data_IF_014675759027
#
_entry.id   IF_014675759027
#
_cell.length_a   1.000
_cell.length_b   1.000
_cell.length_c   1.000
_cell.angle_alpha   90.00
_cell.angle_beta   90.00
_cell.angle_gamma   90.00
#
_symmetry.space_group_name_H-M   'P 1'
#
loop_
_entity.id
_entity.type
_entity.pdbx_description
1 polymer ?
#
# COMPACT_ATOMS: atom_id res chain seq x y z
N UNK A 1 -6.80 5.09 30.91
CA UNK A 1 -6.63 4.56 29.47
C UNK A 1 -6.08 5.07 28.37
N UNK A 2 -4.75 4.52 27.65
CA UNK A 2 -4.31 4.85 26.80
C UNK A 2 -3.82 4.11 25.80
N UNK A 3 -3.57 3.47 24.45
CA UNK A 3 -3.44 2.33 23.69
C UNK A 3 -2.30 3.19 22.78
N UNK A 4 -1.18 2.05 22.35
CA UNK A 4 -0.22 2.70 21.24
C UNK A 4 -0.27 1.41 20.58
N UNK A 5 0.09 1.45 19.23
CA UNK A 5 -0.06 0.53 18.08
C UNK A 5 0.42 0.54 17.08
N UNK A 6 1.14 0.17 16.14
CA UNK A 6 1.34 -0.11 14.59
C UNK A 6 0.70 -1.07 13.46
N UNK A 7 0.55 -0.32 12.47
CA UNK A 7 0.00 -1.31 11.94
C UNK A 7 0.58 -0.84 10.45
N UNK A 8 0.76 -2.03 9.59
CA UNK A 8 1.05 -2.33 8.11
C UNK A 8 0.38 -1.31 7.11
N UNK A 9 0.77 -0.93 6.12
CA UNK A 9 0.80 -0.68 4.60
C UNK A 9 0.55 -2.14 4.09
N UNK A 10 -0.92 -1.97 3.18
CA UNK A 10 -0.68 -3.47 2.49
C UNK A 10 -1.13 -2.79 1.12
N UNK A 11 -0.69 -3.36 -0.08
CA UNK A 11 -0.42 -3.43 -1.75
C UNK A 11 -1.42 -4.37 -2.67
N UNK A 12 -2.53 -4.08 -2.84
CA UNK A 12 -3.30 -4.88 -3.73
C UNK A 12 -2.52 -5.62 -5.03
N UNK A 13 -2.84 -6.47 -5.33
CA UNK A 13 -2.61 -7.60 -6.24
C UNK A 13 -4.13 -8.03 -7.18
N UNK A 14 -4.66 -8.25 -6.51
CA UNK A 14 -6.52 -7.75 -7.08
C UNK A 14 -6.98 -6.71 -6.10
N UNK A 15 -7.36 -5.70 -7.40
CA UNK A 15 -7.63 -4.27 -7.21
C UNK A 15 -8.62 -4.54 -6.50
N UNK A 16 -9.44 -3.25 -5.10
CA UNK A 16 -10.50 -3.20 -4.49
C UNK A 16 -10.93 -1.39 -5.21
N UNK A 17 -11.51 -1.67 -6.83
CA UNK A 17 -12.17 -0.38 -6.78
C UNK A 17 -13.35 -0.64 -6.90
N UNK A 18 -14.70 0.53 -6.46
CA UNK A 18 -16.16 0.49 -6.80
C UNK A 18 -16.21 -0.23 -5.56
N UNK A 19 -18.02 0.29 -5.03
CA UNK A 19 -18.57 -0.31 -3.88
C UNK A 19 -19.52 -0.57 -4.58
N UNK A 20 -20.13 -1.46 -4.02
CA UNK A 20 -21.60 -2.16 -3.47
C UNK A 20 -22.26 -1.56 -2.63
N UNK A 21 -22.27 -0.86 -1.64
CA UNK A 21 -22.51 -0.53 -0.23
C UNK A 21 -21.56 0.62 0.15
N UNK A 22 -21.80 2.17 -0.10
CA UNK A 22 -20.97 3.07 0.11
C UNK A 22 -21.06 3.57 1.61
N UNK A 23 -22.50 3.13 2.26
CA UNK A 23 -22.53 3.69 3.94
C UNK A 23 -21.77 2.58 4.85
N UNK A 24 -21.47 1.30 4.15
CA UNK A 24 -20.95 -0.07 4.85
C UNK A 24 -19.49 -0.03 4.29
N UNK A 25 -19.02 0.41 3.42
CA UNK A 25 -18.21 0.30 2.49
C UNK A 25 -18.11 -1.05 2.19
N UNK A 26 -18.59 -2.03 1.71
CA UNK A 26 -18.79 -3.01 0.98
C UNK A 26 -18.56 -3.05 -0.35
N UNK A 27 -17.32 -4.20 -1.06
CA UNK A 27 -17.07 -3.77 -2.15
C UNK A 27 -17.50 -4.57 -3.71
N UNK A 28 -17.31 -3.95 -4.65
CA UNK A 28 -18.19 -4.91 -5.52
C UNK A 28 -17.53 -5.81 -5.83
N UNK A 29 -15.94 -5.79 -6.03
CA UNK A 29 -15.94 -7.33 -5.92
C UNK A 29 -14.05 -7.83 -5.14
N UNK A 30 -14.14 -8.98 -4.88
CA UNK A 30 -13.03 -9.23 -3.98
C UNK A 30 -11.86 -8.27 -4.02
N UNK A 31 -11.06 -8.50 -3.45
CA UNK A 31 -9.14 -7.96 -3.52
C UNK A 31 -8.55 -9.06 -2.64
N UNK A 32 -7.38 -8.67 -3.11
CA UNK A 32 -5.67 -9.78 -2.63
C UNK A 32 -4.87 -8.63 -2.27
N UNK A 33 -4.23 -8.41 -1.43
CA UNK A 33 -2.98 -8.09 -0.97
C UNK A 33 -2.24 -8.44 -0.33
N UNK A 34 -0.98 -7.99 -0.44
CA UNK A 34 0.41 -8.07 0.34
C UNK A 34 0.53 -7.07 1.58
N UNK A 35 0.11 -7.28 3.04
CA UNK A 35 0.71 -7.03 3.92
C UNK A 35 2.51 -6.54 4.10
N UNK A 36 2.92 -4.99 4.08
CA UNK A 36 4.21 -4.95 4.21
C UNK A 36 4.97 -4.83 5.54
N UNK A 37 6.19 -4.71 5.48
CA UNK A 37 7.09 -4.46 6.81
C UNK A 37 6.65 -2.83 7.62
N UNK A 38 6.28 -3.37 8.49
CA UNK A 38 5.95 -2.29 9.43
C UNK A 38 7.20 -1.29 9.64
N UNK A 39 8.39 -2.32 9.92
CA UNK A 39 9.92 -1.46 10.11
C UNK A 39 10.41 -0.37 9.07
N UNK A 40 9.50 -0.86 7.36
CA UNK A 40 10.06 0.38 6.56
C UNK A 40 9.14 1.10 6.58
N UNK A 41 7.49 0.47 6.68
CA UNK A 41 6.38 1.36 5.86
C UNK A 41 5.47 0.87 6.59
N UNK A 42 4.86 1.88 8.02
CA UNK A 42 3.85 1.78 8.68
C UNK A 42 3.08 2.92 9.28
N UNK A 43 2.24 2.95 10.00
CA UNK A 43 1.51 3.69 10.83
C UNK A 43 2.04 3.50 12.36
N UNK A 44 2.30 4.41 13.43
CA UNK A 44 2.29 4.61 14.24
C UNK A 44 0.83 5.22 15.04
N UNK A 45 0.29 4.60 15.82
CA UNK A 45 -1.36 5.30 16.65
C UNK A 45 -1.57 5.43 18.04
N UNK A 46 -1.37 6.52 18.75
CA UNK A 46 -1.92 6.13 20.10
C UNK A 46 -3.10 7.07 20.38
N UNK A 47 -3.98 6.21 20.79
CA UNK A 47 -5.20 6.73 20.88
C UNK A 47 -4.92 6.74 23.00
N UNK A 48 -5.83 7.60 23.46
CA UNK A 48 -6.07 7.96 24.93
C UNK A 48 -7.41 8.92 25.36
N UNK A 49 -7.71 8.90 26.35
CA UNK A 49 -8.82 9.51 26.90
C UNK A 49 -8.25 10.38 27.93
N UNK A 50 -9.07 11.04 28.38
CA UNK A 50 -8.99 12.05 29.90
C UNK A 50 -10.03 12.48 30.72
N UNK A 51 -10.38 12.59 31.87
CA UNK A 51 -11.58 13.19 32.33
C UNK A 51 -12.53 14.62 31.83
N UNK A 52 -11.59 15.52 31.45
CA UNK A 52 -11.96 16.81 31.52
C UNK A 52 -11.91 17.35 29.72
N UNK A 53 -12.05 16.12 29.05
CA UNK A 53 -11.78 16.25 27.35
C UNK A 53 -13.25 16.48 26.89
N UNK A 54 -13.17 17.60 25.71
CA UNK A 54 -14.81 18.58 25.40
C UNK A 54 -15.28 18.19 24.19
N UNK A 55 -13.97 17.82 23.14
CA UNK A 55 -14.51 17.26 22.20
C UNK A 55 -13.27 15.64 21.70
N UNK A 56 -13.18 15.19 20.09
CA UNK A 56 -12.18 14.25 20.28
C UNK A 56 -11.25 15.51 19.07
N UNK A 57 -9.73 15.18 19.63
CA UNK A 57 -8.49 15.51 19.04
C UNK A 57 -8.08 14.83 17.98
N UNK A 58 -7.40 15.38 16.59
CA UNK A 58 -6.83 14.45 15.38
C UNK A 58 -5.19 15.28 15.78
N UNK A 59 -4.23 14.39 15.58
CA UNK A 59 -3.15 14.79 15.17
C UNK A 59 -2.60 13.76 14.35
N UNK A 60 -2.04 14.09 12.95
CA UNK A 60 -1.37 13.44 12.07
C UNK A 60 -0.35 14.08 11.67
N UNK A 61 1.00 13.33 11.81
CA UNK A 61 2.15 13.73 11.23
C UNK A 61 2.69 14.88 12.66
N UNK A 62 2.20 15.42 13.66
CA UNK A 62 2.28 16.50 14.75
C UNK A 62 1.40 17.49 14.25
N UNK A 63 0.72 17.76 13.25
CA UNK A 63 -0.23 18.54 12.98
C UNK A 63 -1.77 18.18 13.35
N UNK A 64 -2.33 18.96 14.47
CA UNK A 64 -3.66 19.23 14.35
C UNK A 64 -4.42 19.06 12.96
N UNK A 65 -5.47 18.84 12.95
CA UNK A 65 -6.50 18.26 12.04
C UNK A 65 -8.09 18.11 12.55
N UNK A 66 -8.95 18.19 11.70
CA UNK A 66 -10.31 18.03 11.98
C UNK A 66 -10.41 16.58 12.07
N UNK A 67 -10.74 15.91 12.64
CA UNK A 67 -11.57 14.43 12.86
C UNK A 67 -11.97 14.27 11.95
N UNK A 68 -11.76 13.06 11.06
CA UNK A 68 -11.94 12.76 9.83
C UNK A 68 -13.18 12.10 9.92
N UNK A 69 -14.66 12.26 9.22
CA UNK A 69 -15.81 12.09 9.14
C UNK A 69 -15.61 10.56 9.09
N UNK A 70 -15.18 9.84 8.61
CA UNK A 70 -15.06 8.18 8.21
C UNK A 70 -14.11 7.48 9.65
N UNK A 71 -13.58 8.33 10.81
CA UNK A 71 -12.51 7.95 11.20
C UNK A 71 -13.42 8.70 12.52
N UNK A 72 -14.68 9.25 12.68
CA UNK A 72 -15.59 9.65 13.83
C UNK A 72 -16.70 8.13 13.94
N UNK A 73 -16.75 7.96 12.90
CA UNK A 73 -17.76 7.06 12.07
C UNK A 73 -17.63 5.32 12.81
N UNK A 74 -16.31 5.13 12.75
CA UNK A 74 -15.43 4.29 13.20
C UNK A 74 -15.62 4.38 15.28
N UNK A 75 -14.92 5.40 15.41
CA UNK A 75 -15.35 5.62 17.09
C UNK A 75 -16.52 5.56 17.47
N UNK A 76 -17.58 5.80 17.14
CA UNK A 76 -19.41 5.57 17.45
C UNK A 76 -19.44 4.29 17.21
N UNK A 77 -19.08 3.67 16.41
CA UNK A 77 -18.87 1.97 16.09
C UNK A 77 -18.56 1.19 17.62
N UNK A 78 -17.61 1.60 17.65
CA UNK A 78 -16.74 1.04 18.36
C UNK A 78 -17.20 1.61 19.79
N UNK A 79 -17.35 2.44 20.18
CA UNK A 79 -18.28 2.64 21.47
C UNK A 79 -19.57 2.19 21.74
N UNK A 80 -20.23 1.75 20.66
CA UNK A 80 -21.73 1.43 20.31
C UNK A 80 -21.47 -0.22 20.98
N UNK A 81 -20.75 -0.83 20.15
CA UNK A 81 -20.16 -2.12 20.25
C UNK A 81 -19.84 -2.37 22.19
N UNK A 82 -19.09 -1.76 21.87
CA UNK A 82 -18.51 -1.82 23.40
C UNK A 82 -19.72 -1.80 24.53
N UNK A 83 -20.63 -0.75 24.48
CA UNK A 83 -21.78 -0.42 25.23
C UNK A 83 -22.05 -2.11 25.75
N UNK A 84 -23.00 -2.26 23.98
CA UNK A 84 -24.10 -3.31 23.51
C UNK A 84 -23.38 -4.61 24.41
N UNK A 85 -21.64 -5.21 24.18
CA UNK A 85 -21.56 -5.55 25.10
C UNK A 85 -21.51 -5.59 26.95
N UNK A 86 -21.80 -4.25 27.30
CA UNK A 86 -21.50 -4.50 28.85
C UNK A 86 -20.42 -3.73 29.09
N UNK A 87 -19.25 -2.95 28.54
CA UNK A 87 -17.93 -2.81 28.78
C UNK A 87 -18.21 -1.30 29.29
N UNK A 88 -17.47 -1.17 29.97
CA UNK A 88 -16.95 0.48 30.30
C UNK A 88 -16.37 1.71 29.03
N UNK A 89 -17.04 2.33 28.41
CA UNK A 89 -16.72 3.14 27.64
C UNK A 89 -16.22 4.51 28.53
N UNK A 90 -15.34 4.85 28.86
CA UNK A 90 -14.33 5.96 30.03
C UNK A 90 -15.25 7.43 29.58
N UNK A 91 -14.95 7.51 28.49
CA UNK A 91 -15.51 9.04 27.48
C UNK A 91 -16.30 8.94 26.10
N UNK A 92 -16.97 9.75 25.70
CA UNK A 92 -17.17 9.73 24.41
C UNK A 92 -15.98 10.57 23.36
N UNK A 93 -14.66 10.97 24.12
CA UNK A 93 -14.57 11.71 23.02
C UNK A 93 -12.63 11.16 23.95
N UNK A 94 -11.96 11.38 22.88
CA UNK A 94 -10.93 10.36 22.26
C UNK A 94 -9.93 11.69 21.87
N UNK A 95 -8.37 11.44 22.47
CA UNK A 95 -7.11 12.24 21.28
C UNK A 95 -6.55 11.19 20.87
N UNK A 96 -6.43 11.45 19.29
CA UNK A 96 -5.56 10.20 18.40
C UNK A 96 -4.56 10.75 17.59
N UNK A 97 -3.44 10.60 18.18
CA UNK A 97 -1.78 10.89 17.51
C UNK A 97 -1.63 10.19 16.63
N UNK A 98 -1.34 10.00 15.46
CA UNK A 98 -1.03 9.26 14.19
C UNK A 98 0.52 9.73 13.53
N UNK A 99 1.07 9.03 13.49
CA UNK A 99 2.05 9.44 12.40
C UNK A 99 2.23 8.35 11.63
N UNK A 100 3.43 8.29 10.57
CA UNK A 100 3.43 7.62 9.06
C UNK A 100 5.30 7.78 9.32
N UNK A 101 6.32 6.27 9.28
CA UNK A 101 7.22 6.80 9.45
C UNK A 101 7.55 6.62 7.49
N UNK A 102 7.05 7.03 6.65
CA UNK A 102 6.87 7.10 5.59
C UNK A 102 6.37 8.38 4.88
N UNK A 103 7.19 9.43 3.90
CA UNK A 103 6.22 10.31 3.54
C UNK A 103 4.44 10.45 3.16
N UNK A 104 4.10 11.36 3.92
CA UNK A 104 2.21 11.08 3.99
C UNK A 104 2.14 12.09 2.29
N UNK A 105 2.53 12.28 1.65
CA UNK A 105 2.50 12.47 0.31
C UNK A 105 2.60 11.72 -0.77
N UNK A 106 2.79 11.17 -0.32
CA UNK A 106 4.19 9.90 -1.38
C UNK A 106 3.07 8.93 -2.25
N UNK A 107 1.22 9.23 -1.44
CA UNK A 107 0.63 8.50 -2.39
C UNK A 107 0.16 7.08 -1.70
N UNK A 108 1.39 6.21 -0.92
CA UNK A 108 1.38 4.97 -0.12
C UNK A 108 0.21 5.17 0.37
N UNK A 109 -0.84 3.88 0.37
CA UNK A 109 -2.02 3.66 1.33
C UNK A 109 -1.83 4.39 2.80
N UNK A 110 -1.48 5.13 3.16
CA UNK A 110 -1.38 5.67 4.81
C UNK A 110 -2.84 6.27 5.47
N UNK A 111 -3.93 6.26 4.35
CA UNK A 111 -5.49 6.23 5.10
C UNK A 111 -5.68 4.14 5.46
N UNK A 112 -5.55 3.55 4.59
CA UNK A 112 -5.57 2.13 5.33
C UNK A 112 -4.56 1.88 6.52
N UNK A 113 -3.27 2.09 6.53
CA UNK A 113 -2.52 1.51 7.78
C UNK A 113 -2.69 2.53 9.08
N UNK A 114 -3.31 4.20 8.69
CA UNK A 114 -3.91 4.57 9.51
C UNK A 114 -5.10 4.32 10.08
N UNK A 115 -5.97 4.11 9.58
CA UNK A 115 -7.58 3.78 9.80
C UNK A 115 -7.45 2.32 10.32
N UNK A 116 -6.25 1.19 9.96
CA UNK A 116 -6.63 0.01 10.35
C UNK A 116 -5.44 -0.07 12.13
N UNK A 117 -4.49 1.09 12.48
CA UNK A 117 -3.79 1.60 13.66
C UNK A 117 -5.09 2.02 14.33
N UNK A 118 -6.17 2.87 14.06
CA UNK A 118 -6.95 3.44 14.85
C UNK A 118 -8.25 2.57 15.29
N UNK A 119 -8.65 1.29 14.21
CA UNK A 119 -9.45 0.70 14.50
C UNK A 119 -8.89 -0.63 15.52
N UNK A 120 -7.81 -0.70 15.15
CA UNK A 120 -7.53 -1.94 16.16
C UNK A 120 -6.91 -1.20 17.63
N UNK A 121 -6.48 -0.08 17.78
CA UNK A 121 -6.58 0.64 18.93
C UNK A 121 -7.45 0.67 19.77
N UNK A 122 -8.73 0.96 18.83
CA UNK A 122 -10.50 0.68 19.31
C UNK A 122 -10.47 -0.15 19.76
N UNK A 123 -10.31 -1.27 19.37
CA UNK A 123 -10.82 -2.93 19.62
C UNK A 123 -10.26 -3.53 20.74
N UNK A 124 -8.81 -2.64 21.30
CA UNK A 124 -7.85 -3.20 22.02
C UNK A 124 -8.47 -2.46 23.66
N UNK A 125 -8.59 -1.22 23.48
CA UNK A 125 -9.15 -0.26 24.14
C UNK A 125 -10.69 -0.51 24.56
N UNK A 126 -11.45 -1.04 24.19
CA UNK A 126 -12.90 -0.83 24.26
C UNK A 126 -13.11 -2.68 24.51
N UNK A 127 -12.23 -3.31 24.62
CA UNK A 127 -12.55 -5.22 23.88
C UNK A 127 -13.23 -5.58 23.11
N UNK A 128 -12.88 -4.94 21.80
CA UNK A 128 -13.95 -5.71 20.89
C UNK A 128 -12.90 -6.75 20.20
N UNK A 129 -13.60 -7.87 20.94
CA UNK A 129 -12.64 -9.05 19.78
C UNK A 129 -12.99 -9.78 18.62
N UNK A 130 -12.47 -10.23 17.79
CA UNK A 130 -12.10 -10.42 16.44
C UNK A 130 -12.97 -9.47 15.70
N UNK A 131 -13.04 -8.07 15.93
CA UNK A 131 -14.17 -7.12 14.92
C UNK A 131 -13.47 -6.01 13.93
N UNK A 132 -12.15 -6.26 14.59
CA UNK A 132 -11.30 -5.46 14.07
C UNK A 132 -11.77 -4.25 12.40
N UNK A 133 -11.33 -5.92 11.97
CA UNK A 133 -11.52 -5.62 10.58
C UNK A 133 -12.76 -5.19 9.62
N UNK A 134 -13.80 -5.66 10.19
CA UNK A 134 -15.31 -4.64 10.12
C UNK A 134 -15.30 -3.32 10.53
N UNK A 135 -14.40 -3.10 11.46
CA UNK A 135 -14.49 -2.11 12.12
C UNK A 135 -13.92 -0.33 11.10
N UNK A 136 -12.89 -1.41 10.87
CA UNK A 136 -11.78 -0.76 10.30
C UNK A 136 -12.11 -0.35 8.70
N UNK A 137 -12.93 -1.06 8.07
CA UNK A 137 -13.57 -1.16 6.69
C UNK A 137 -14.44 0.25 6.61
N UNK A 138 -15.17 0.23 7.68
CA UNK A 138 -16.05 1.48 7.69
C UNK A 138 -15.46 3.17 7.34
N UNK A 139 -13.96 3.00 8.32
CA UNK A 139 -13.14 4.12 7.98
C UNK A 139 -12.41 3.90 6.62
N UNK A 140 -11.83 2.92 5.80
CA UNK A 140 -11.41 2.67 4.55
C UNK A 140 -11.53 1.32 4.24
N UNK A 141 -12.11 0.89 2.70
CA UNK A 141 -12.42 -0.34 2.88
C UNK A 141 -11.09 -1.19 2.81
N UNK A 142 -9.84 -0.82 2.38
CA UNK A 142 -8.36 -1.37 2.06
C UNK A 142 -7.75 -1.34 3.43
N UNK A 143 -8.36 -0.85 4.39
CA UNK A 143 -7.68 -0.84 5.87
C UNK A 143 -7.54 -2.17 6.68
N UNK A 144 -9.13 -3.08 6.10
CA UNK A 144 -9.26 -4.41 6.50
C UNK A 144 -8.21 -5.49 6.64
N UNK A 145 -7.61 -5.43 5.20
CA UNK A 145 -6.19 -6.15 4.92
C UNK A 145 -4.99 -5.78 5.60
N UNK A 146 -4.65 -4.73 6.44
CA UNK A 146 -3.79 -4.44 7.28
C UNK A 146 -4.11 -4.88 8.76
N UNK A 147 -5.24 -5.69 8.60
CA UNK A 147 -5.39 -5.86 10.05
C UNK A 147 -4.55 -7.55 10.17
N UNK A 148 -4.39 -8.17 9.26
CA UNK A 148 -3.66 -9.32 8.60
C UNK A 148 -2.13 -9.22 8.02
N UNK A 149 -1.23 -10.17 8.54
CA UNK A 149 0.09 -9.98 7.79
C UNK A 149 0.13 -11.14 7.21
N UNK A 150 1.00 -10.89 5.91
CA UNK A 150 1.18 -12.25 4.90
C UNK A 150 0.50 -11.71 3.10
N UNK A 151 -0.23 -12.48 2.75
CA UNK A 151 -1.10 -12.43 1.86
C UNK A 151 -2.18 -12.73 2.15
N UNK A 152 -3.49 -11.26 2.22
CA UNK A 152 -4.66 -10.97 2.72
C UNK A 152 -5.82 -11.13 1.79
N UNK A 153 -6.64 -11.77 1.84
CA UNK A 153 -7.96 -11.67 0.86
C UNK A 153 -8.84 -10.70 1.65
N UNK A 154 -9.78 -9.66 1.19
CA UNK A 154 -11.09 -9.21 1.38
C UNK A 154 -11.72 -9.71 0.66
N UNK A 155 -12.77 -10.50 0.67
CA UNK A 155 -14.11 -10.70 0.12
C UNK A 155 -15.00 -10.31 -0.55
N UNK A 156 -16.13 -10.09 -1.46
CA UNK A 156 -16.98 -9.30 -1.36
C UNK A 156 -18.61 -9.97 -1.07
N UNK A 157 -18.43 -10.83 -0.09
CA UNK A 157 -19.44 -11.22 0.67
C UNK A 157 -20.18 -10.54 1.83
N UNK A 158 -20.90 -10.33 2.18
CA UNK A 158 -21.80 -8.93 3.30
C UNK A 158 -21.76 -9.79 4.31
N UNK A 159 -20.55 -10.24 4.77
CA UNK A 159 -20.01 -11.08 5.94
C UNK A 159 -19.23 -10.13 6.95
N UNK A 160 -19.84 -9.12 8.16
CA UNK A 160 -18.97 -8.49 8.58
C UNK A 160 -17.64 -9.37 9.41
N UNK A 161 -18.05 -11.09 9.68
CA UNK A 161 -17.09 -11.39 10.81
C UNK A 161 -15.90 -11.99 9.77
N UNK A 162 -16.07 -12.75 8.42
CA UNK A 162 -15.56 -13.51 7.60
C UNK A 162 -15.27 -13.16 6.05
N UNK A 163 -15.82 -11.52 5.97
CA UNK A 163 -14.98 -11.32 4.69
C UNK A 163 -13.43 -10.75 4.51
N UNK A 164 -12.88 -10.65 5.36
CA UNK A 164 -11.00 -10.56 5.61
C UNK A 164 -10.43 -11.90 6.19
N UNK A 165 -9.76 -12.51 5.31
CA UNK A 165 -8.85 -13.79 5.65
C UNK A 165 -7.03 -13.89 5.28
N UNK A 166 -6.87 -14.55 5.92
CA UNK A 166 -5.06 -14.55 5.77
C UNK A 166 -5.09 -16.15 5.15
N UNK A 167 -4.54 -15.34 4.13
CA UNK A 167 -4.48 -16.92 2.72
C UNK A 167 -3.18 -17.21 2.88
N UNK A 168 -2.14 -16.26 3.07
CA UNK A 168 -0.97 -16.85 3.42
C UNK A 168 0.02 -16.25 4.50
N UNK A 169 1.01 -16.41 5.57
CA UNK A 169 1.91 -15.76 6.57
C UNK A 169 2.61 -15.45 6.38
N UNK A 170 3.56 -14.34 6.76
CA UNK A 170 4.61 -13.13 6.41
C UNK A 170 5.39 -13.92 5.91
N UNK A 171 6.15 -15.25 6.38
CA UNK A 171 6.97 -16.00 6.34
C UNK A 171 6.77 -17.11 5.09
N UNK A 172 5.65 -17.01 4.10
CA UNK A 172 5.40 -18.06 3.58
C UNK A 172 6.29 -17.77 1.93
N UNK A 173 6.85 -16.70 1.86
CA UNK A 173 7.38 -15.96 0.31
C UNK A 173 8.18 -15.34 0.96
N UNK A 174 9.20 -15.92 1.69
CA UNK A 174 10.39 -14.95 2.10
C UNK A 174 11.47 -14.81 1.46
N UNK A 175 11.59 -15.17 -0.37
CA UNK A 175 12.39 -14.45 -1.11
C UNK A 175 11.76 -13.31 -1.66
N UNK A 176 9.86 -12.94 -1.35
CA UNK A 176 9.39 -12.11 -2.34
C UNK A 176 10.08 -10.53 -1.70
N UNK A 177 10.47 -9.84 -2.76
CA UNK A 177 10.59 -8.36 -1.88
C UNK A 177 9.88 -6.90 -3.23
N UNK A 178 9.36 -5.90 -1.94
CA UNK A 178 8.82 -4.79 -2.97
C UNK A 178 9.94 -3.80 -3.07
N UNK A 179 9.79 -2.95 -3.79
CA UNK A 179 10.62 -1.73 -4.29
C UNK A 179 9.33 -0.68 -4.88
N UNK A 180 9.41 0.43 -3.56
CA UNK A 180 8.26 1.50 -4.01
C UNK A 180 8.91 2.73 -4.69
N UNK A 181 8.65 2.53 -5.83
CA UNK A 181 9.19 4.17 -6.75
C UNK A 181 8.24 5.18 -6.41
N UNK A 182 8.94 6.32 -5.00
CA UNK A 182 8.35 7.35 -4.82
C UNK A 182 8.35 8.94 -6.29
N UNK A 183 7.94 8.53 -6.65
CA UNK A 183 8.03 9.80 -8.01
C UNK A 183 7.57 10.79 -8.32
N UNK A 184 6.50 11.45 -6.99
CA UNK A 184 6.36 12.61 -6.70
C UNK A 184 5.42 12.49 -5.78
N UNK A 185 4.97 13.72 -4.87
CA UNK A 185 4.52 14.19 -3.46
C UNK A 185 3.48 14.72 -3.51
N UNK A 186 3.56 15.34 -5.31
CA UNK A 186 1.99 16.17 -5.34
C UNK A 186 0.53 15.24 -4.33
N UNK A 187 -0.44 16.52 -4.37
CA UNK A 187 -1.21 15.87 -4.06
C UNK A 187 -2.13 14.56 -4.99
N UNK A 188 -2.66 13.96 -4.66
CA UNK A 188 -3.71 13.34 -5.78
C UNK A 188 -4.54 13.62 -6.27
N UNK A 189 -4.87 14.00 -7.70
CA UNK A 189 -5.96 15.18 -8.08
C UNK A 189 -7.51 14.48 -7.82
N UNK A 190 -7.76 13.60 -8.02
CA UNK A 190 -8.98 12.96 -7.53
C UNK A 190 -8.47 11.81 -6.37
N UNK A 191 -9.25 12.13 -5.07
CA UNK A 191 -9.58 11.56 -4.38
C UNK A 191 -9.99 9.68 -4.59
N UNK A 192 -9.36 8.39 -3.96
CA UNK A 192 -9.78 7.33 -4.60
C UNK A 192 -11.32 7.05 -4.63
N UNK A 193 -12.18 7.41 -3.19
CA UNK A 193 -13.65 7.55 -3.13
C UNK A 193 -14.52 8.23 -3.98
N UNK A 194 -14.35 9.41 -4.69
CA UNK A 194 -14.77 10.14 -5.45
C UNK A 194 -14.36 9.67 -6.85
N UNK A 195 -13.66 9.13 -7.03
CA UNK A 195 -12.91 8.27 -8.25
C UNK A 195 -13.98 6.98 -8.55
N UNK A 196 -13.79 6.19 -7.60
CA UNK A 196 -14.36 4.92 -7.43
C UNK A 196 -15.51 5.13 -7.75
N UNK A 197 -16.67 5.82 -6.86
CA UNK A 197 -18.09 6.27 -7.10
C UNK A 197 -18.42 6.44 -8.27
N UNK A 198 -17.60 7.59 -9.04
CA UNK A 198 -17.86 8.04 -10.28
C UNK A 198 -17.68 6.87 -11.44
N UNK A 199 -16.62 6.06 -11.04
CA UNK A 199 -16.41 5.40 -11.56
C UNK A 199 -17.62 3.76 -12.08
N UNK A 200 -17.66 3.53 -10.80
CA UNK A 200 -19.23 2.65 -11.12
C UNK A 200 -20.44 3.08 -11.81
N UNK A 201 -20.32 4.29 -11.10
CA UNK A 201 -21.75 5.07 -12.34
C UNK A 201 -21.73 5.41 -13.70
N UNK A 202 -20.02 5.53 -13.84
CA UNK A 202 -19.66 6.12 -15.69
C UNK A 202 -19.22 5.18 -16.29
N UNK A 203 -18.17 4.22 -15.87
CA UNK A 203 -17.93 3.43 -16.79
C UNK A 203 -18.21 2.55 -17.27
N UNK A 204 -18.51 2.66 -18.35
CA UNK A 204 -19.35 1.06 -18.87
C UNK A 204 -18.03 -0.42 -18.99
N UNK A 205 -16.80 -0.42 -18.82
CA UNK A 205 -16.18 -1.30 -18.69
C UNK A 205 -16.07 -1.73 -16.97
N UNK A 206 -16.06 -0.60 -16.04
CA UNK A 206 -16.54 -1.42 -14.96
C UNK A 206 -17.87 -2.31 -15.08
N UNK A 207 -18.80 -1.79 -15.64
CA UNK A 207 -20.03 -2.54 -15.29
C UNK A 207 -20.40 -4.26 -16.13
N UNK A 208 -19.56 -3.81 -17.19
CA UNK A 208 -19.39 -4.97 -18.15
C UNK A 208 -18.21 -6.20 -18.18
N UNK A 209 -17.18 -5.87 -17.18
CA UNK A 209 -15.92 -6.63 -17.21
C UNK A 209 -15.29 -6.89 -15.84
N UNK A 210 -15.70 -5.37 -14.93
CA UNK A 210 -15.08 -5.61 -13.34
C UNK A 210 -15.22 -7.37 -12.64
N UNK A 211 -16.43 -7.21 -12.36
CA UNK A 211 -16.54 -8.75 -12.09
C UNK A 211 -16.41 -9.94 -12.41
N UNK A 212 -16.52 -10.65 -14.10
CA UNK A 212 -16.02 -11.51 -13.97
C UNK A 212 -14.43 -11.71 -14.28
N UNK A 213 -13.86 -10.61 -14.85
CA UNK A 213 -12.41 -10.60 -14.94
C UNK A 213 -11.68 -10.69 -13.56
N UNK A 214 -12.93 -10.08 -12.75
CA UNK A 214 -11.65 -9.83 -11.28
C UNK A 214 -11.85 -11.49 -10.67
N UNK A 215 -13.14 -12.24 -10.64
CA UNK A 215 -13.10 -13.60 -10.29
C UNK A 215 -12.32 -14.52 -11.00
N UNK A 216 -11.80 -14.17 -12.10
CA UNK A 216 -10.89 -14.99 -13.25
C UNK A 216 -9.40 -14.82 -12.25
N UNK A 217 -8.64 -13.71 -12.28
CA UNK A 217 -7.97 -12.76 -11.80
C UNK A 217 -7.45 -13.31 -10.05
N UNK A 218 -8.42 -13.29 -9.30
CA UNK A 218 -8.77 -13.95 -7.86
C UNK A 218 -8.18 -15.30 -7.84
N UNK A 219 -8.79 -16.59 -8.57
CA UNK A 219 -8.00 -17.47 -9.07
C UNK A 219 -6.57 -17.65 -9.24
N UNK A 220 -6.67 -16.95 -10.24
CA UNK A 220 -4.79 -17.14 -11.03
C UNK A 220 -3.78 -16.68 -9.77
N UNK A 221 -4.55 -15.43 -9.25
CA UNK A 221 -3.26 -15.13 -7.92
C UNK A 221 -3.27 -15.97 -7.00
N UNK A 222 -4.61 -16.54 -6.19
CA UNK A 222 -4.20 -17.39 -5.34
C UNK A 222 -3.96 -18.43 -6.00
N UNK A 223 -3.90 -19.41 -7.40
CA UNK A 223 -2.68 -20.39 -8.05
C UNK A 223 -1.53 -20.00 -7.96
N UNK A 224 -1.03 -18.39 -8.14
CA UNK A 224 0.44 -18.03 -8.05
C UNK A 224 0.71 -18.24 -6.73
N UNK A 225 0.16 -18.12 -6.02
CA UNK A 225 0.55 -17.85 -4.11
C UNK A 225 1.06 -19.12 -3.80
N UNK A 226 0.06 -19.84 -4.35
CA UNK A 226 -0.03 -21.37 -3.93
C UNK A 226 1.44 -21.76 -4.26
N UNK A 227 1.79 -21.95 -5.46
CA UNK A 227 2.28 -22.69 -6.39
C UNK A 227 4.00 -21.82 -5.48
N UNK A 228 3.97 -20.97 -5.34
CA UNK A 228 5.05 -19.25 -5.54
C UNK A 228 5.37 -19.36 -6.68
N UNK A 229 4.64 -18.96 -7.73
CA UNK A 229 5.34 -19.15 -8.73
C UNK A 229 5.14 -17.75 -9.27
N UNK A 230 6.48 -16.87 -9.32
CA UNK A 230 6.31 -15.56 -9.61
C UNK A 230 5.85 -14.84 -10.86
N UNK A 231 6.49 -15.99 -11.83
CA UNK A 231 5.80 -15.61 -13.38
C UNK A 231 4.61 -15.21 -13.59
N UNK A 232 3.25 -16.40 -13.10
CA UNK A 232 2.17 -16.11 -13.00
C UNK A 232 1.99 -15.03 -12.00
N UNK A 233 2.52 -14.91 -10.68
CA UNK A 233 2.10 -13.80 -9.94
C UNK A 233 2.16 -12.24 -10.46
N UNK A 234 3.69 -12.18 -11.48
CA UNK A 234 3.71 -10.78 -11.96
C UNK A 234 2.58 -10.34 -13.01
N UNK A 235 2.49 -11.48 -14.10
CA UNK A 235 1.55 -11.47 -15.14
C UNK A 235 0.17 -10.80 -14.70
N UNK A 236 -0.27 -11.56 -13.85
CA UNK A 236 -1.83 -11.28 -13.30
C UNK A 236 -2.02 -10.02 -12.64
N UNK A 237 -0.90 -9.54 -11.77
CA UNK A 237 -0.85 -8.51 -10.93
C UNK A 237 -0.67 -7.38 -11.90
N UNK A 238 0.36 -7.16 -12.82
CA UNK A 238 0.73 -6.15 -13.83
C UNK A 238 -0.79 -5.93 -14.49
N UNK A 239 -1.77 -6.88 -15.46
CA UNK A 239 -2.70 -7.13 -15.73
C UNK A 239 -3.59 -6.66 -14.76
N UNK A 240 -3.99 -6.47 -13.56
CA UNK A 240 -5.10 -6.22 -12.78
C UNK A 240 -4.94 -4.69 -12.26
N UNK A 241 -3.71 -4.31 -12.37
CA UNK A 241 -2.96 -3.06 -12.43
C UNK A 241 -3.65 -2.32 -13.89
N UNK A 242 -2.99 -2.92 -14.48
CA UNK A 242 -3.32 -2.67 -16.06
C UNK A 242 -5.18 -1.92 -16.73
N UNK A 243 -5.54 -2.63 -15.96
CA UNK A 243 -7.49 -2.90 -15.98
C UNK A 243 -8.03 -2.40 -14.76
N UNK A 244 -7.25 -2.04 -13.51
CA UNK A 244 -7.61 -0.71 -12.85
C UNK A 244 -7.77 0.68 -13.40
N UNK A 245 -6.30 0.97 -14.10
CA UNK A 245 -6.04 2.31 -14.75
C UNK A 245 -6.81 2.64 -16.12
N UNK A 246 -7.04 1.32 -16.81
CA UNK A 246 -8.23 1.73 -17.98
C UNK A 246 -9.69 1.76 -17.81
N UNK A 247 -10.40 1.36 -16.45
CA UNK A 247 -11.61 1.72 -15.72
C UNK A 247 -11.62 3.36 -15.00
N UNK A 248 -10.18 3.26 -15.28
CA UNK A 248 -10.56 4.96 -14.38
C UNK A 248 -10.27 5.97 -15.43
N UNK A 249 -9.70 5.52 -16.61
CA UNK A 249 -9.70 6.06 -18.12
C UNK A 249 -11.07 6.33 -19.02
N UNK A 250 -11.83 5.20 -18.77
CA UNK A 250 -13.48 4.57 -19.05
C UNK A 250 -14.47 5.71 -18.19
N UNK A 251 -13.86 6.20 -17.14
CA UNK A 251 -14.56 6.59 -16.52
C UNK A 251 -15.03 8.03 -16.78
N UNK A 252 -16.05 8.88 -16.61
CA UNK A 252 -16.40 10.08 -17.30
C UNK A 252 -16.44 11.30 -16.10
N UNK A 253 -16.23 12.45 -16.05
CA UNK A 253 -14.75 12.73 -16.59
C UNK A 253 -13.96 11.77 -16.10
N UNK A 254 -12.76 11.45 -17.11
CA UNK A 254 -11.72 10.31 -16.83
C UNK A 254 -10.77 11.02 -15.79
N UNK A 255 -10.28 9.80 -14.76
CA UNK A 255 -9.67 10.00 -14.08
C UNK A 255 -7.82 9.17 -14.06
N UNK A 256 -7.36 10.16 -14.35
CA UNK A 256 -5.77 10.05 -14.68
C UNK A 256 -4.91 9.92 -13.27
N UNK A 257 -4.48 8.54 -12.85
CA UNK A 257 -3.51 8.65 -11.89
C UNK A 257 -2.09 8.66 -12.21
N UNK A 258 -1.81 8.09 -13.39
CA UNK A 258 -0.45 7.47 -14.03
C UNK A 258 0.13 8.96 -15.21
N UNK A 259 1.55 8.85 -15.09
CA UNK A 259 1.62 9.99 -15.78
C UNK A 259 3.25 9.24 -16.28
N UNK A 260 3.71 10.00 -17.25
CA UNK A 260 4.69 9.88 -18.71
C UNK A 260 6.04 8.91 -17.77
N UNK A 261 6.27 9.38 -16.13
CA UNK A 261 6.97 8.32 -15.63
C UNK A 261 6.66 7.23 -15.36
N UNK A 262 4.72 7.18 -14.51
CA UNK A 262 4.81 5.32 -14.40
C UNK A 262 4.85 4.91 -15.78
N UNK A 263 4.22 5.30 -16.55
CA UNK A 263 4.45 4.69 -18.17
C UNK A 263 6.13 4.10 -18.40
N UNK A 264 7.13 5.29 -18.18
CA UNK A 264 8.67 5.03 -18.37
C UNK A 264 8.75 3.85 -17.27
N UNK A 265 8.25 3.81 -16.07
CA UNK A 265 8.31 2.45 -14.88
C UNK A 265 8.02 1.27 -16.08
N UNK A 266 6.87 1.35 -16.09
CA UNK A 266 5.92 0.09 -16.95
C UNK A 266 6.78 -0.23 -18.23
N UNK A 267 7.41 0.18 -18.95
CA UNK A 267 8.03 0.08 -20.41
C UNK A 267 9.68 -0.56 -19.88
N UNK A 268 10.14 0.32 -18.52
CA UNK A 268 11.31 -0.93 -17.89
C UNK A 268 10.98 -2.18 -17.37
N UNK A 269 10.06 -2.41 -16.57
CA UNK A 269 9.81 -3.78 -16.46
C UNK A 269 9.57 -4.35 -17.46
N UNK A 270 8.72 -4.12 -18.83
CA UNK A 270 8.36 -5.05 -19.73
C UNK A 270 9.88 -5.38 -20.52
N UNK A 271 10.77 -4.09 -20.65
CA UNK A 271 11.69 -4.52 -21.54
C UNK A 271 12.97 -5.09 -20.34
N UNK A 272 12.97 -5.29 -19.58
CA UNK A 272 13.89 -6.12 -18.34
C UNK A 272 13.14 -7.59 -18.66
N UNK A 273 12.19 -7.82 -18.55
CA UNK A 273 11.18 -9.24 -18.65
C UNK A 273 11.74 -9.80 -19.95
N UNK A 274 11.41 -9.11 -21.07
CA UNK A 274 11.78 -9.54 -22.21
C UNK A 274 13.16 -10.17 -22.37
N UNK A 275 14.19 -8.94 -21.98
CA UNK A 275 15.42 -9.36 -22.11
C UNK A 275 15.81 -10.66 -21.66
N UNK A 276 15.43 -10.62 -20.41
CA UNK A 276 15.41 -12.01 -19.39
C UNK A 276 14.72 -13.15 -19.94
N UNK A 277 13.54 -13.13 -21.22
CA UNK A 277 12.77 -14.28 -21.24
C UNK A 277 12.11 -14.54 -20.09
N UNK A 278 11.80 -13.89 -19.15
CA UNK A 278 11.11 -14.53 -18.14
C UNK A 278 10.70 -13.27 -17.18
N UNK A 279 9.99 -13.56 -16.47
CA UNK A 279 9.27 -12.59 -15.71
C UNK A 279 10.04 -12.75 -13.82
N UNK A 280 11.21 -11.12 -14.21
CA UNK A 280 11.90 -10.92 -13.22
C UNK A 280 11.69 -9.88 -12.22
N UNK A 281 10.95 -8.93 -12.72
CA UNK A 281 9.81 -8.05 -11.83
C UNK A 281 8.32 -7.72 -12.29
N UNK A 282 7.61 -7.54 -11.53
CA UNK A 282 6.29 -6.95 -11.78
C UNK A 282 5.93 -5.33 -11.46
N UNK A 283 5.14 -4.77 -11.74
CA UNK A 283 4.30 -3.41 -11.41
C UNK A 283 3.43 -3.74 -11.20
N UNK A 284 2.92 -2.92 -9.85
CA UNK A 284 1.93 -2.16 -9.32
C UNK A 284 1.49 -1.01 -8.95
N UNK A 285 0.37 -0.49 -9.42
CA UNK A 285 0.18 1.04 -9.46
C UNK A 285 -1.65 0.87 -8.59
N UNK A 286 -1.56 2.04 -7.58
CA UNK A 286 -2.51 2.10 -7.26
C UNK A 286 -3.55 3.54 -7.55
N UNK A 287 -4.43 4.05 -6.72
CA UNK A 287 -4.77 5.45 -7.03
C UNK A 287 -3.55 6.32 -7.01
N UNK A 288 -2.62 6.53 -7.73
CA UNK A 288 -1.21 7.47 -7.76
C UNK A 288 -0.19 6.68 -8.56
N UNK A 289 0.82 7.93 -8.86
CA UNK A 289 1.44 7.60 -9.78
C UNK A 289 2.86 7.45 -9.26
N UNK A 290 2.72 6.54 -8.11
CA UNK A 290 4.26 5.78 -7.59
C UNK A 290 3.84 4.47 -8.17
N UNK A 291 4.84 3.80 -8.33
CA UNK A 291 4.90 2.63 -9.05
C UNK A 291 5.53 1.50 -7.69
N UNK A 292 4.63 0.37 -7.38
CA UNK A 292 5.65 -1.31 -6.48
C UNK A 292 6.16 -1.84 -7.21
N UNK A 293 7.05 -2.02 -7.29
CA UNK A 293 7.81 -3.04 -8.17
C UNK A 293 7.89 -4.39 -7.35
N UNK A 294 7.24 -5.12 -7.67
CA UNK A 294 7.94 -6.89 -6.75
C UNK A 294 8.37 -7.46 -7.62
N UNK A 295 9.33 -8.13 -6.67
CA UNK A 295 10.46 -9.37 -7.34
C UNK A 295 11.00 -10.05 -6.68
N UNK A 296 11.86 -11.02 -6.59
CA UNK A 296 12.64 -11.94 -5.95
C UNK A 296 13.83 -11.81 -5.42
N UNK A 297 14.33 -11.79 -4.04
CA UNK A 297 15.48 -11.37 -3.86
C UNK A 297 16.75 -12.10 -4.26
N UNK A 298 16.92 -12.90 -5.14
CA UNK A 298 17.76 -13.44 -6.43
C UNK A 298 18.14 -12.26 -7.16
N UNK A 299 17.12 -11.57 -8.05
CA UNK A 299 16.79 -10.57 -9.08
C UNK A 299 16.89 -8.59 -8.57
N UNK A 300 16.93 -8.77 -7.34
CA UNK A 300 16.91 -7.38 -6.33
C UNK A 300 18.27 -6.72 -7.39
N UNK A 301 19.12 -7.06 -7.21
CA UNK A 301 20.46 -6.87 -7.35
C UNK A 301 20.65 -6.20 -8.94
N UNK A 302 19.88 -6.99 -9.56
CA UNK A 302 19.82 -6.23 -10.78
C UNK A 302 19.06 -5.32 -11.26
N UNK A 303 17.73 -5.57 -10.95
CA UNK A 303 16.89 -4.56 -11.19
C UNK A 303 17.01 -3.53 -10.39
N UNK A 304 17.97 -3.39 -9.53
CA UNK A 304 18.14 -2.24 -8.84
C UNK A 304 19.21 -1.07 -9.42
N UNK A 305 20.17 -2.21 -9.96
CA UNK A 305 21.69 -1.52 -10.76
C UNK A 305 20.50 -0.81 -11.64
N UNK A 306 19.73 -1.07 -13.03
CA UNK A 306 18.93 -0.34 -13.81
C UNK A 306 17.96 0.28 -13.99
N UNK A 307 17.62 0.11 -12.63
CA UNK A 307 16.47 1.25 -12.00
C UNK A 307 17.51 2.58 -11.67
N UNK A 308 18.75 2.33 -11.17
CA UNK A 308 19.80 3.66 -10.96
C UNK A 308 19.98 4.26 -11.90
N UNK A 309 20.22 3.47 -12.76
CA UNK A 309 21.15 3.87 -14.15
C UNK A 309 19.85 4.43 -15.09
N UNK A 310 18.31 4.42 -15.15
CA UNK A 310 17.51 4.65 -15.92
C UNK A 310 16.84 5.92 -15.48
N UNK A 311 16.65 5.61 -14.00
CA UNK A 311 15.89 6.35 -13.40
C UNK A 311 16.47 7.36 -11.79
N UNK A 312 17.35 7.03 -11.60
CA UNK A 312 18.58 7.75 -10.56
C UNK A 312 19.01 9.21 -10.77
N UNK A 313 19.88 10.41 -9.60
CA UNK A 313 20.20 11.38 -10.18
C UNK A 313 21.42 11.61 -11.17
N UNK A 314 21.93 12.80 -11.55
CA UNK A 314 23.17 12.41 -11.82
C UNK A 314 24.17 13.40 -10.68
N UNK A 315 24.87 12.61 -10.28
CA UNK A 315 26.20 13.58 -9.08
C UNK A 315 26.60 14.56 -10.29
N UNK A 316 26.36 16.00 -10.27
CA UNK A 316 27.28 16.97 -10.67
C UNK A 316 28.39 16.55 -9.67
N UNK A 317 30.29 17.29 -9.99
CA UNK A 317 31.07 16.67 -9.01
C UNK A 317 31.03 17.74 -8.41
N UNK A 318 30.89 17.41 -6.89
CA UNK A 318 31.11 18.68 -5.07
C UNK A 318 29.58 18.63 -4.97
N UNK A 319 28.51 17.29 -5.42
CA UNK A 319 27.14 18.08 -4.23
C UNK A 319 26.83 16.86 -3.56
N UNK A 320 27.78 15.46 -3.27
CA UNK A 320 27.68 14.45 -2.43
C UNK A 320 27.51 14.81 -1.00
N UNK A 321 25.81 14.97 -0.67
CA UNK A 321 25.86 14.86 1.22
C UNK A 321 25.29 13.46 1.18
N UNK A 322 26.27 12.92 2.32
CA UNK A 322 26.13 12.10 2.89
C UNK A 322 25.27 12.18 3.95
N UNK A 323 23.99 11.89 3.88
CA UNK A 323 22.77 11.52 5.09
C UNK A 323 22.83 10.52 5.73
N UNK A 324 23.19 10.55 6.89
CA UNK A 324 23.46 8.88 7.93
C UNK A 324 22.30 7.69 8.17
N UNK A 325 21.22 8.70 7.64
CA UNK A 325 19.87 7.66 7.70
C UNK A 325 19.46 6.94 6.40
N UNK A 326 20.15 7.84 5.30
CA UNK A 326 19.84 7.28 3.57
C UNK A 326 20.77 6.88 3.31
N UNK A 327 20.90 5.47 2.95
CA UNK A 327 21.90 4.71 2.49
C UNK A 327 21.95 5.53 0.81
N UNK A 328 22.87 5.60 -0.03
CA UNK A 328 22.53 6.14 -1.54
C UNK A 328 23.18 5.00 -1.96
N UNK A 329 22.52 4.31 -2.69
CA UNK A 329 23.32 3.57 -3.81
C UNK A 329 23.53 4.25 -4.95
N UNK A 330 24.95 4.15 -5.00
CA UNK A 330 25.63 4.21 -6.06
C UNK A 330 25.45 3.43 -6.89
N UNK A 331 25.97 3.27 -8.11
CA UNK A 331 25.81 2.23 -9.07
C UNK A 331 27.44 2.04 -9.27
N UNK A 332 28.27 1.05 -8.92
CA UNK A 332 29.71 1.43 -9.10
C UNK A 332 29.94 1.11 -10.84
N UNK A 333 30.48 2.48 -11.40
CA UNK A 333 30.44 2.66 -12.61
C UNK A 333 29.68 3.22 -13.63
N UNK A 334 28.65 4.13 -12.84
CA UNK A 334 28.10 5.20 -12.92
C UNK A 334 27.92 6.91 -12.28
N UNK A 335 27.56 7.58 -12.90
CA UNK A 335 27.67 9.09 -11.81
C UNK A 335 26.14 9.03 -11.79
N UNK A 336 25.43 8.12 -11.62
CA UNK A 336 23.97 8.19 -10.98
C UNK A 336 23.89 7.62 -9.89
N UNK A 337 23.07 7.80 -9.01
CA UNK A 337 22.00 7.07 -7.66
C UNK A 337 21.23 7.32 -7.44
N UNK A 338 20.83 6.64 -6.57
CA UNK A 338 19.16 6.65 -6.20
C UNK A 338 19.61 6.76 -4.24
N UNK A 339 18.81 7.33 -3.81
CA UNK A 339 18.38 7.38 -1.96
C UNK A 339 17.29 5.68 -2.04
N UNK A 340 18.00 4.91 -1.34
CA UNK A 340 16.73 3.57 -0.96
C UNK A 340 16.81 3.60 0.58
N UNK A 341 15.93 3.36 1.29
CA UNK A 341 15.92 3.30 2.70
C UNK A 341 14.89 2.07 2.59
N UNK A 342 15.04 1.51 3.79
CA UNK A 342 14.74 -0.10 4.22
C UNK A 342 15.94 -1.42 3.96
N UNK A 343 15.66 -2.32 3.23
CA UNK A 343 16.35 -3.21 3.03
C UNK A 343 17.35 -2.82 2.59
N UNK A 344 18.86 -3.52 2.78
CA UNK A 344 19.97 -3.18 1.98
C UNK A 344 20.51 -4.71 1.44
N UNK A 345 20.91 -4.26 0.35
CA UNK A 345 21.32 -5.29 -0.65
C UNK A 345 23.14 -4.77 -0.90
N UNK A 346 23.79 -6.17 -0.96
CA UNK A 346 24.83 -6.01 -2.01
C UNK A 346 24.54 -5.96 -3.02
N UNK A 347 25.10 -5.05 -3.98
CA UNK A 347 25.03 -4.98 -5.48
C UNK A 347 26.00 -5.81 -6.03
N UNK A 348 25.88 -6.50 -7.11
CA UNK A 348 27.03 -7.32 -7.42
C UNK A 348 28.11 -6.47 -8.36
N UNK A 349 29.35 -6.49 -9.23
CA UNK A 349 30.17 -6.00 -9.34
C UNK A 349 30.07 -5.97 -10.85
N UNK A 350 29.01 -6.77 -11.33
CA UNK A 350 29.19 -6.84 -12.75
C UNK A 350 28.76 -6.08 -13.28
N UNK A 351 29.06 -5.32 -14.67
CA UNK A 351 28.57 -4.35 -15.46
C UNK A 351 27.66 -4.63 -16.22
N UNK A 352 27.06 -3.38 -16.37
CA UNK A 352 26.00 -3.35 -16.73
C UNK A 352 26.17 -3.68 -18.70
N UNK A 353 24.58 -4.67 -19.19
CA UNK A 353 24.69 -4.95 -20.34
C UNK A 353 24.48 -3.82 -21.17
N UNK A 354 25.03 -3.27 -21.71
CA UNK A 354 25.43 -2.39 -22.99
C UNK A 354 24.07 -2.55 -23.80
N UNK A 355 23.62 -3.86 -24.41
CA UNK A 355 22.14 -3.76 -25.67
C UNK A 355 20.87 -3.65 -24.42
N UNK A 356 21.12 -4.40 -23.05
CA UNK A 356 20.09 -3.88 -22.41
C UNK A 356 19.71 -2.74 -21.89
N UNK A 357 20.78 -1.75 -21.37
CA UNK A 357 20.84 -0.44 -21.38
C UNK A 357 20.38 0.71 -22.48
N UNK A 358 20.09 0.09 -23.72
CA UNK A 358 19.82 1.16 -25.51
C UNK A 358 18.40 0.59 -25.05
N UNK A 359 17.92 -0.51 -24.94
CA UNK A 359 16.34 -1.02 -24.62
C UNK A 359 15.28 -0.52 -23.64
N UNK A 360 16.16 0.52 -22.81
CA UNK A 360 15.62 0.87 -21.36
C UNK A 360 15.10 2.26 -21.56
N UNK A 361 14.53 3.24 -20.86
CA UNK A 361 14.45 4.29 -20.76
C UNK A 361 15.10 4.94 -20.15
N UNK A 362 15.38 6.33 -20.32
CA UNK A 362 16.16 7.28 -19.00
C UNK A 362 15.77 8.24 -18.98
N UNK A 363 15.19 8.64 -17.47
CA UNK A 363 14.60 9.92 -16.99
C UNK A 363 15.48 9.86 -15.65
N UNK A 364 16.57 10.91 -15.87
CA UNK A 364 17.57 10.76 -14.91
C UNK A 364 16.46 11.85 -13.54
N UNK A 365 16.94 11.76 -12.61
CA UNK A 365 15.89 12.28 -11.44
C UNK A 365 14.65 11.66 -11.38
N UNK A 366 13.98 10.88 -12.08
CA UNK A 366 12.34 10.58 -12.19
C UNK A 366 11.99 10.24 -10.90
N UNK A 367 12.65 9.24 -10.26
CA UNK A 367 12.56 8.60 -8.81
C UNK A 367 12.94 9.27 -7.73
N UNK A 368 12.58 9.95 -6.46
CA UNK A 368 13.45 10.96 -5.48
C UNK A 368 13.41 9.87 -4.90
N UNK A 369 12.89 8.66 -4.25
CA UNK A 369 13.68 7.55 -3.63
C UNK A 369 12.96 6.53 -3.65
N UNK A 370 13.59 5.59 -2.98
CA UNK A 370 12.90 3.84 -3.07
C UNK A 370 12.98 4.00 -1.98
N UNK A 371 12.10 3.11 -1.61
CA UNK A 371 11.61 2.47 -0.28
C UNK A 371 11.59 1.01 -0.66
N UNK A 372 12.65 0.13 -0.34
CA UNK A 372 13.20 -1.54 -0.20
C UNK A 372 12.10 -2.14 0.96
N UNK A 373 11.48 -2.78 0.88
CA UNK A 373 10.58 -3.52 1.82
C UNK A 373 10.33 -5.28 1.36
N UNK A 374 9.66 -5.96 2.61
CA UNK A 374 9.32 -7.43 1.78
C UNK A 374 7.88 -7.44 2.93
N UNK A 375 7.27 -9.22 2.63
CA UNK A 375 5.94 -9.06 3.44
C UNK A 375 5.89 -9.39 4.94
N UNK A 376 5.52 -8.52 5.38
CA UNK A 376 5.19 -7.93 6.87
C UNK A 376 4.11 -9.03 7.56
N UNK A 377 4.24 -8.61 9.14
CA UNK A 377 3.14 -8.67 9.99
C UNK A 377 1.82 -8.08 10.16
N UNK A 378 0.84 -8.69 10.65
CA UNK A 378 -0.16 -7.75 10.91
C UNK A 378 -0.08 -6.35 12.16
N UNK A 379 -0.85 -6.03 12.82
CA UNK A 379 -0.35 -4.92 13.64
C UNK A 379 0.06 -5.41 15.07
N UNK A 380 0.62 -4.18 15.51
CA UNK A 380 1.48 -4.91 16.94
C UNK A 380 0.88 -3.68 18.30
N UNK A 381 0.60 -4.29 19.15
CA UNK A 381 0.25 -3.47 20.55
C UNK A 381 1.86 -3.01 20.92
N UNK A 382 2.14 -1.67 21.26
CA UNK A 382 3.10 -0.96 21.34
C UNK A 382 3.25 -1.09 22.71
N UNK A 383 1.92 -0.63 23.72
CA UNK A 383 1.63 0.01 25.31
C UNK A 383 0.38 0.34 25.44
N UNK A 384 -0.11 -0.98 26.44
CA UNK A 384 -1.70 -0.26 27.09
C UNK A 384 -1.38 -0.11 28.32
N UNK A 385 -1.82 1.21 28.84
CA UNK A 385 -1.96 1.90 30.13
C UNK A 385 -3.67 1.72 30.73
N UNK A 386 -4.07 1.18 31.37
CA UNK A 386 -5.36 0.91 31.35
C UNK A 386 -5.85 2.23 31.99
#
# INVERSE_FOLDING_TARGET
MQVEVTCPVNIALLKYWGKSDDLNIYPSTSSISLTLNQAHVGTKTAVFTKSDLKESLFKLNGKIMRFPGRLLDVLIVAQLRSRLDGRLVPSPFLCVESENNFPTSAGLASSASGTAAFAFALGMMYGLDGDCASLSRRGSGSSCRSLLGGFVQWSNNHDDHTSVQQLFPASYWPELRVLICVTNENPKPVGSTDAMLCCVKTSYLFRNSRVPSSKIHEKEIISALKDRDFSALAEVTMRESNQLHALCLDTWPPCIYLNELSHSIMDFVHSINNYFMKNVVAYTFDAGPNAFLLTESQNISVVLKYLVECFGYTVEADSFVNDADKITIKCMNSNKYLKITGITYDLSDEPLDQNLLKLLPSISGGIRHLISTEVGSGPQLISFIH
#
